data_IF_819591299283
#
_entry.id   IF_819591299283
#
_cell.length_a   1.000
_cell.length_b   1.000
_cell.length_c   1.000
_cell.angle_alpha   90.00
_cell.angle_beta   90.00
_cell.angle_gamma   90.00
#
_symmetry.space_group_name_H-M   'P 1'
#
loop_
_entity.id
_entity.type
_entity.pdbx_description
1 polymer ?
#
# COMPACT_ATOMS: atom_id res chain seq x y z
N UNK A 1 -6.52 53.61 33.61
CA UNK A 1 -6.62 53.13 31.63
C UNK A 1 -5.39 53.14 32.38
N UNK A 2 -4.81 51.30 31.44
CA UNK A 2 -3.45 50.87 31.61
C UNK A 2 -4.01 49.87 30.29
N UNK A 3 -3.89 50.02 29.26
CA UNK A 3 -4.53 49.38 28.10
C UNK A 3 -2.63 47.75 28.11
N UNK A 4 -3.06 46.82 28.29
CA UNK A 4 -1.85 45.64 28.43
C UNK A 4 -2.88 45.12 26.50
N UNK A 5 -1.48 45.31 26.07
CA UNK A 5 -2.02 44.76 24.65
C UNK A 5 -2.11 43.12 24.95
N UNK A 6 -2.90 42.53 24.46
CA UNK A 6 -3.68 41.20 23.80
C UNK A 6 -3.22 41.07 22.76
N UNK A 7 -1.82 41.36 22.18
CA UNK A 7 -0.98 40.83 20.68
C UNK A 7 0.08 40.27 21.36
N UNK A 8 0.06 39.16 22.22
CA UNK A 8 0.91 38.16 22.85
C UNK A 8 0.30 36.75 21.80
N UNK A 9 -1.11 36.53 22.04
CA UNK A 9 -1.94 35.23 21.80
C UNK A 9 -2.19 34.98 20.97
N UNK A 10 -2.42 36.11 19.46
CA UNK A 10 -2.63 35.93 18.16
C UNK A 10 -1.44 34.43 17.45
N UNK A 11 -1.05 34.20 17.93
CA UNK A 11 0.16 33.28 17.41
C UNK A 11 -0.45 31.34 18.01
N UNK A 12 -1.52 31.65 18.07
CA UNK A 12 -2.40 30.28 18.30
C UNK A 12 -2.55 29.51 17.31
N UNK A 13 -1.74 28.33 16.36
CA UNK A 13 -2.25 27.64 16.21
C UNK A 13 -2.93 28.00 14.26
N UNK A 14 -1.72 28.33 13.86
CA UNK A 14 -1.64 27.98 12.41
C UNK A 14 -0.85 27.46 12.09
N UNK A 15 -0.74 25.63 12.98
CA UNK A 15 -0.05 24.39 12.36
C UNK A 15 -0.66 24.78 11.23
N UNK A 16 0.51 24.22 10.05
CA UNK A 16 -0.45 23.84 9.03
C UNK A 16 -0.81 22.78 9.01
N UNK A 17 -2.05 22.79 8.87
CA UNK A 17 -2.95 21.44 8.32
C UNK A 17 -2.09 21.32 7.24
N UNK A 18 -1.50 20.13 6.85
CA UNK A 18 -0.63 19.94 5.52
C UNK A 18 -1.86 19.34 5.27
N UNK A 19 -2.54 19.90 4.15
CA UNK A 19 -3.66 19.17 3.39
C UNK A 19 -2.82 17.99 2.73
N UNK A 20 -3.69 16.65 2.70
CA UNK A 20 -3.14 15.46 2.23
C UNK A 20 -3.53 16.19 0.79
N UNK A 21 -1.96 15.75 0.04
CA UNK A 21 -2.10 16.02 -1.41
C UNK A 21 -3.19 15.51 -2.35
N UNK A 22 -3.56 16.27 -3.10
CA UNK A 22 -4.69 15.91 -4.65
C UNK A 22 -4.49 14.67 -5.10
N UNK A 23 -5.06 13.58 -5.98
CA UNK A 23 -4.55 12.40 -6.55
C UNK A 23 -3.81 13.18 -7.74
N UNK A 24 -3.95 14.58 -8.51
CA UNK A 24 -3.07 15.12 -9.02
C UNK A 24 -1.78 15.55 -9.09
N UNK A 25 -1.72 16.03 -7.63
CA UNK A 25 -0.34 16.21 -7.31
C UNK A 25 0.47 14.90 -6.61
N UNK A 26 -0.33 13.95 -6.50
CA UNK A 26 0.40 12.46 -6.62
C UNK A 26 0.91 12.19 -7.69
N UNK A 27 -0.15 12.02 -8.30
CA UNK A 27 0.32 11.60 -10.14
C UNK A 27 1.70 12.77 -10.86
N UNK A 28 1.66 14.07 -10.17
CA UNK A 28 2.68 15.09 -10.89
C UNK A 28 4.44 14.65 -10.43
N UNK A 29 3.72 14.03 -8.70
CA UNK A 29 5.00 14.19 -8.11
C UNK A 29 5.58 12.20 -8.72
N UNK A 30 5.01 11.53 -8.88
CA UNK A 30 5.47 10.25 -9.20
C UNK A 30 6.05 10.10 -10.49
N UNK A 31 5.57 11.09 -11.18
CA UNK A 31 5.97 11.69 -12.99
C UNK A 31 7.04 12.33 -12.90
N UNK A 32 7.37 12.51 -12.03
CA UNK A 32 8.73 14.02 -11.69
C UNK A 32 9.66 13.24 -12.01
N UNK A 33 10.04 11.86 -12.26
CA UNK A 33 11.42 11.05 -12.82
C UNK A 33 11.03 9.77 -12.97
N UNK A 34 11.79 9.21 -14.11
CA UNK A 34 11.63 7.47 -14.23
C UNK A 34 12.15 6.87 -12.54
N UNK A 35 12.77 7.30 -11.99
CA UNK A 35 12.81 6.89 -10.38
C UNK A 35 12.18 6.71 -9.34
N UNK A 36 11.27 7.95 -9.52
CA UNK A 36 10.32 8.42 -8.92
C UNK A 36 9.01 7.44 -8.98
N UNK A 37 8.76 7.30 -10.38
CA UNK A 37 7.90 6.49 -11.21
C UNK A 37 8.13 4.89 -10.74
N UNK A 38 9.13 4.40 -10.55
CA UNK A 38 8.94 2.95 -10.54
C UNK A 38 9.06 2.74 -8.82
N UNK A 39 9.36 3.81 -8.13
CA UNK A 39 9.29 3.64 -6.59
C UNK A 39 7.92 3.88 -6.13
N UNK A 40 7.44 4.83 -6.94
CA UNK A 40 5.58 4.76 -6.63
C UNK A 40 5.22 3.50 -7.23
N UNK A 41 5.10 2.71 -8.42
CA UNK A 41 4.70 1.82 -9.03
C UNK A 41 5.19 0.82 -7.84
N UNK A 42 6.16 0.22 -7.52
CA UNK A 42 6.69 -0.41 -6.38
C UNK A 42 6.44 -0.20 -5.27
N UNK A 43 5.52 0.72 -4.69
CA UNK A 43 5.02 0.76 -3.25
C UNK A 43 3.78 0.37 -3.44
N UNK A 44 3.12 0.64 -5.11
CA UNK A 44 1.32 0.37 -5.31
C UNK A 44 1.69 -1.02 -5.33
N UNK A 45 2.95 -2.20 -6.02
CA UNK A 45 2.47 -3.51 -5.94
C UNK A 45 2.91 -4.17 -4.73
N UNK A 46 3.43 -3.59 -3.74
CA UNK A 46 3.41 -3.95 -2.97
C UNK A 46 2.42 -3.85 -1.76
N UNK A 47 1.45 -2.81 -1.95
CA UNK A 47 0.23 -2.86 -1.22
C UNK A 47 -0.54 -3.40 -1.57
N UNK A 48 -1.07 -3.27 -2.77
CA UNK A 48 -1.71 -4.37 -3.68
C UNK A 48 -1.58 -5.75 -3.44
N UNK A 49 -0.48 -6.20 -2.92
CA UNK A 49 0.05 -7.91 -2.72
C UNK A 49 -0.33 -8.06 -1.28
N UNK A 50 -0.07 -7.16 -0.52
CA UNK A 50 -0.80 -7.43 1.37
C UNK A 50 -2.15 -7.40 1.27
N UNK A 51 -2.84 -6.20 0.53
CA UNK A 51 -4.16 -6.25 0.39
C UNK A 51 -5.12 -7.57 -0.24
N UNK A 52 -4.17 -7.61 -1.87
CA UNK A 52 -4.97 -8.44 -2.31
C UNK A 52 -5.16 -10.19 -2.09
N UNK A 53 -3.39 -10.71 -0.68
CA UNK A 53 -3.32 -11.92 -0.25
C UNK A 53 -4.01 -12.17 0.77
N UNK A 54 -3.92 -10.76 1.84
CA UNK A 54 -4.59 -10.86 3.13
C UNK A 54 -6.17 -11.28 2.72
N UNK A 55 -6.92 -10.53 1.54
CA UNK A 55 -8.02 -10.83 1.58
C UNK A 55 -8.24 -12.21 1.49
N UNK A 56 -7.38 -12.81 0.05
CA UNK A 56 -7.40 -14.16 -0.41
C UNK A 56 -7.52 -15.09 0.83
N UNK A 57 -6.35 -14.99 1.72
CA UNK A 57 -6.01 -15.72 3.24
C UNK A 57 -7.59 -15.91 3.88
N UNK A 58 -7.92 -14.63 3.98
CA UNK A 58 -9.22 -14.51 5.25
C UNK A 58 -10.12 -15.10 4.56
N UNK A 59 -10.70 -15.52 3.26
CA UNK A 59 -11.50 -16.18 2.54
C UNK A 59 -11.15 -16.88 2.91
N UNK A 60 -10.29 -18.34 2.26
CA UNK A 60 -9.60 -19.36 2.52
C UNK A 60 -10.05 -19.77 4.61
N UNK A 61 -9.43 -19.44 5.00
CA UNK A 61 -9.37 -19.62 6.60
C UNK A 61 -11.19 -19.93 7.06
N UNK A 62 -11.63 -18.39 6.69
CA UNK A 62 -13.48 -18.55 6.70
C UNK A 62 -14.17 -19.70 5.84
N UNK A 63 -13.02 -20.64 5.22
CA UNK A 63 -14.17 -21.49 4.77
C UNK A 63 -14.93 -21.18 3.04
N UNK A 64 -15.18 -20.14 3.22
CA UNK A 64 -15.65 -19.32 2.11
C UNK A 64 -15.18 -19.39 0.95
N UNK A 65 -13.73 -19.75 0.33
CA UNK A 65 -13.24 -20.51 -0.77
C UNK A 65 -12.70 -21.49 -0.92
N UNK A 66 -12.91 -22.34 -1.87
CA UNK A 66 -12.37 -23.22 -2.17
C UNK A 66 -10.78 -23.66 -2.53
N UNK A 67 -10.04 -24.50 -1.92
CA UNK A 67 -7.96 -24.68 -2.37
C UNK A 67 -8.40 -24.55 -3.94
N UNK A 68 -9.46 -24.81 -4.85
CA UNK A 68 -8.98 -24.38 -6.32
C UNK A 68 -9.80 -23.37 -6.72
N UNK A 69 -10.71 -22.43 -6.09
CA UNK A 69 -10.73 -21.17 -6.31
C UNK A 69 -9.56 -20.25 -5.93
N UNK A 70 -8.81 -20.67 -4.53
CA UNK A 70 -8.21 -19.81 -4.16
C UNK A 70 -6.28 -20.34 -5.03
N UNK A 71 -6.21 -20.99 -5.42
CA UNK A 71 -5.06 -21.93 -6.67
C UNK A 71 -5.30 -21.09 -7.79
N UNK A 72 -6.60 -20.65 -8.05
CA UNK A 72 -7.01 -19.64 -9.50
C UNK A 72 -6.55 -18.56 -9.57
N UNK A 73 -7.53 -18.33 -7.88
CA UNK A 73 -7.15 -16.72 -8.16
C UNK A 73 -5.31 -16.14 -7.73
N UNK A 74 -4.75 -16.93 -7.17
CA UNK A 74 -3.65 -16.96 -6.68
C UNK A 74 -2.71 -16.39 -7.77
N UNK A 75 -3.15 -17.54 -8.60
CA UNK A 75 -2.00 -17.84 -10.00
C UNK A 75 -2.95 -16.27 -11.01
N UNK A 76 -3.93 -16.12 -10.89
CA UNK A 76 -4.70 -14.94 -12.06
C UNK A 76 -3.87 -13.52 -10.98
N UNK A 77 -3.56 -13.53 -9.41
CA UNK A 77 -2.72 -11.92 -9.25
C UNK A 77 -1.86 -12.23 -9.61
N UNK A 78 -0.61 -13.66 -9.27
CA UNK A 78 0.49 -13.69 -9.94
C UNK A 78 1.04 -13.46 -11.12
N UNK A 79 -0.12 -13.12 -12.41
CA UNK A 79 0.15 -12.76 -13.43
C UNK A 79 0.65 -11.36 -13.36
N UNK A 80 -0.25 -10.39 -12.61
CA UNK A 80 0.36 -8.93 -12.59
C UNK A 80 1.78 -8.30 -12.60
N UNK A 81 2.71 -8.57 -11.76
CA UNK A 81 3.56 -8.13 -12.02
C UNK A 81 4.85 -8.49 -13.39
N UNK A 82 5.13 -7.19 -14.03
CA UNK A 82 5.69 -7.48 -15.28
C UNK A 82 7.39 -7.36 -15.10
N UNK A 83 7.88 -6.68 -14.09
CA UNK A 83 9.14 -6.14 -14.32
C UNK A 83 10.02 -6.56 -12.53
N UNK A 84 10.80 -6.68 -12.83
CA UNK A 84 11.89 -7.80 -11.79
C UNK A 84 11.82 -7.07 -10.60
N UNK A 85 11.70 -5.66 -10.04
CA UNK A 85 11.38 -4.79 -9.29
C UNK A 85 10.04 -4.77 -8.82
N UNK A 86 9.45 -4.98 -9.41
CA UNK A 86 7.83 -6.01 -9.04
C UNK A 86 7.34 -6.48 -8.49
N UNK A 87 8.33 -7.86 -8.90
CA UNK A 87 8.46 -8.60 -8.55
C UNK A 87 8.64 -9.11 -7.15
N UNK A 88 9.78 -8.41 -6.68
CA UNK A 88 10.52 -8.12 -5.43
C UNK A 88 9.71 -7.54 -4.47
N UNK A 89 8.93 -6.37 -5.39
CA UNK A 89 7.74 -5.69 -4.36
C UNK A 89 6.61 -6.50 -3.90
N UNK A 90 6.39 -7.52 -4.36
CA UNK A 90 4.87 -8.25 -4.90
C UNK A 90 5.37 -9.35 -3.50
N UNK A 91 6.44 -10.08 -3.93
CA UNK A 91 6.93 -11.27 -3.00
C UNK A 91 7.19 -10.47 -1.43
N UNK A 92 7.78 -9.53 -1.43
CA UNK A 92 7.75 -8.72 0.02
C UNK A 92 6.69 -8.49 0.43
N UNK A 93 5.81 -8.24 0.13
CA UNK A 93 4.23 -7.89 0.90
C UNK A 93 3.53 -9.37 0.75
N UNK A 94 3.90 -10.75 0.08
CA UNK A 94 3.40 -11.59 0.12
C UNK A 94 4.17 -12.26 1.49
N UNK A 95 5.76 -11.90 1.84
CA UNK A 95 5.94 -12.46 3.39
C UNK A 95 5.11 -11.86 4.64
N UNK A 96 5.26 -10.22 4.23
CA UNK A 96 4.53 -9.69 5.47
C UNK A 96 2.74 -10.38 5.83
N UNK A 97 1.87 -10.94 4.40
CA UNK A 97 0.99 -11.95 4.89
C UNK A 97 1.31 -13.09 5.47
N UNK A 98 2.16 -13.60 5.56
CA UNK A 98 2.84 -15.09 5.61
C UNK A 98 3.25 -14.87 6.93
N UNK A 99 3.76 -13.72 7.48
CA UNK A 99 3.67 -14.10 9.25
C UNK A 99 2.26 -13.68 9.98
N UNK A 100 0.94 -13.26 9.31
CA UNK A 100 -0.17 -13.30 9.96
C UNK A 100 -0.78 -13.94 9.50
N UNK A 101 -0.45 -14.59 8.06
CA UNK A 101 -1.44 -15.82 8.05
C UNK A 101 -0.88 -17.32 7.49
N UNK A 102 -0.29 -18.15 9.05
CA UNK A 102 1.15 -18.65 8.32
C UNK A 102 0.72 -20.36 7.74
N UNK A 103 -0.58 -20.33 7.77
CA UNK A 103 -1.09 -21.49 7.25
C UNK A 103 -1.71 -21.07 5.68
N UNK A 104 -1.87 -20.09 5.30
CA UNK A 104 -2.33 -19.40 4.21
C UNK A 104 -1.30 -20.20 3.01
N UNK A 105 -1.95 -20.98 1.74
CA UNK A 105 -1.06 -21.77 1.11
C UNK A 105 -0.24 -21.15 -0.47
N UNK A 106 0.06 -19.69 -0.12
CA UNK A 106 0.38 -18.40 -0.71
C UNK A 106 1.86 -19.03 -0.75
N UNK A 107 2.29 -18.94 -2.10
CA UNK A 107 3.57 -19.30 -2.54
C UNK A 107 4.38 -17.99 -3.44
N UNK A 108 5.19 -17.42 -3.06
CA UNK A 108 5.87 -16.43 -3.70
C UNK A 108 6.04 -16.96 -5.53
N UNK A 109 6.27 -15.82 -5.82
CA UNK A 109 6.46 -15.69 -7.23
C UNK A 109 7.92 -16.14 -7.85
N UNK A 110 8.73 -16.86 -9.02
CA UNK A 110 10.31 -16.73 -9.19
C UNK A 110 10.63 -15.30 -9.97
#
# INVERSE_FOLDING_TARGET
MKLIPLIGTLLISIAPVQASPTPEEIKKTCEASEKVLDACFGTGVYMSSITGFTLLCMLREAGEITPKIFAETEKRLGNGPEKDYEKVMWNEGMKIVLEEYPNCPLKPIP
#
